data_IF_134134582497
#
_entry.id   IF_134134582497
#
_cell.length_a   1.000
_cell.length_b   1.000
_cell.length_c   1.000
_cell.angle_alpha   90.00
_cell.angle_beta   90.00
_cell.angle_gamma   90.00
#
_symmetry.space_group_name_H-M   'P 1'
#
loop_
_entity.id
_entity.type
_entity.pdbx_description
1 polymer ?
#
# COMPACT_ATOMS: atom_id res chain seq x y z
N UNK A 1 34.92 -2.24 17.04
CA UNK A 1 33.58 -1.53 16.74
C UNK A 1 32.65 -2.65 16.67
N UNK A 2 31.70 -2.74 17.89
CA UNK A 2 30.31 -3.96 17.80
C UNK A 2 29.35 -3.73 16.85
N UNK A 3 29.10 -4.31 15.82
CA UNK A 3 27.88 -4.57 15.22
C UNK A 3 26.41 -3.83 16.18
N UNK A 4 25.87 -3.15 15.76
CA UNK A 4 24.41 -3.09 16.69
C UNK A 4 23.94 -4.57 16.38
N UNK A 5 23.11 -4.83 17.88
CA UNK A 5 22.55 -6.48 17.67
C UNK A 5 21.49 -6.20 16.80
N UNK A 6 21.37 -6.81 15.34
CA UNK A 6 19.95 -7.13 15.03
C UNK A 6 18.67 -7.23 15.04
N UNK A 7 18.03 -6.02 15.56
CA UNK A 7 16.51 -6.45 16.57
C UNK A 7 15.88 -7.86 16.30
N UNK A 8 15.32 -8.67 17.33
CA UNK A 8 14.98 -10.05 17.70
C UNK A 8 14.47 -9.85 16.48
N UNK A 9 14.35 -11.36 15.54
CA UNK A 9 13.29 -11.68 14.30
C UNK A 9 11.77 -11.63 14.99
N UNK A 10 10.52 -11.06 14.27
CA UNK A 10 9.05 -10.74 14.79
C UNK A 10 9.04 -12.32 14.94
N UNK A 11 8.42 -12.60 15.81
CA UNK A 11 8.03 -14.14 16.69
C UNK A 11 6.57 -14.84 14.99
N UNK A 12 6.95 -15.85 14.42
CA UNK A 12 6.12 -16.41 13.27
C UNK A 12 4.55 -16.49 13.85
N UNK A 13 3.98 -15.88 13.49
CA UNK A 13 2.37 -15.58 13.77
C UNK A 13 1.88 -17.13 13.92
N UNK A 14 1.12 -17.77 15.05
CA UNK A 14 0.48 -19.01 15.21
C UNK A 14 -0.40 -19.45 13.99
N UNK A 15 -0.60 -20.67 13.41
CA UNK A 15 -1.01 -21.16 12.88
C UNK A 15 -2.48 -21.10 13.46
N UNK A 16 -3.61 -20.75 12.10
CA UNK A 16 -5.07 -21.18 12.43
C UNK A 16 -5.71 -22.39 12.91
N UNK A 17 -5.92 -22.32 14.27
CA UNK A 17 -6.82 -23.64 13.85
C UNK A 17 -7.84 -23.73 13.58
N UNK A 18 -8.44 -24.40 12.40
CA UNK A 18 -9.34 -24.80 11.68
C UNK A 18 -10.67 -24.81 12.40
N UNK A 19 -10.59 -25.42 13.52
CA UNK A 19 -11.77 -25.92 14.44
C UNK A 19 -12.52 -24.70 15.38
N UNK A 20 -11.93 -23.62 14.82
CA UNK A 20 -12.13 -22.57 15.50
C UNK A 20 -12.96 -21.67 15.07
N UNK A 21 -14.19 -20.98 15.26
CA UNK A 21 -14.79 -20.17 14.48
C UNK A 21 -13.63 -18.95 13.77
N UNK A 22 -14.08 -18.76 12.83
CA UNK A 22 -12.90 -17.27 12.68
C UNK A 22 -13.74 -16.13 13.26
N UNK A 23 -13.34 -15.51 13.95
CA UNK A 23 -13.92 -14.46 14.67
C UNK A 23 -14.03 -13.42 13.41
N UNK A 24 -15.33 -11.94 13.76
CA UNK A 24 -15.45 -11.29 13.37
C UNK A 24 -14.66 -9.85 13.17
N UNK A 25 -13.92 -9.48 12.38
CA UNK A 25 -13.08 -8.13 13.12
C UNK A 25 -13.95 -7.01 13.59
N UNK A 26 -13.55 -6.42 14.77
CA UNK A 26 -14.15 -5.10 15.30
C UNK A 26 -14.04 -4.13 14.85
N UNK A 27 -14.67 -3.51 14.29
CA UNK A 27 -14.28 -1.87 13.20
C UNK A 27 -14.57 -1.01 14.27
N UNK A 28 -14.17 0.48 14.48
CA UNK A 28 -13.90 1.60 15.17
C UNK A 28 -15.29 1.71 15.45
N UNK A 29 -15.86 2.18 16.78
CA UNK A 29 -17.22 2.54 17.22
C UNK A 29 -17.73 3.14 16.03
N UNK A 30 -16.92 4.59 15.67
CA UNK A 30 -17.84 5.93 15.08
C UNK A 30 -16.79 5.78 13.62
N UNK A 31 -17.27 6.63 12.96
CA UNK A 31 -16.49 7.06 11.43
C UNK A 31 -16.04 8.61 11.74
N UNK A 32 -14.77 8.92 11.24
CA UNK A 32 -14.62 10.39 11.36
C UNK A 32 -15.32 11.35 10.53
N UNK A 33 -15.48 12.11 11.20
CA UNK A 33 -15.94 14.06 10.09
C UNK A 33 -15.50 13.60 8.93
N UNK A 34 -15.56 14.59 7.86
CA UNK A 34 -15.20 14.61 6.95
C UNK A 34 -14.07 15.87 6.72
N UNK A 35 -13.66 16.48 7.58
CA UNK A 35 -12.63 17.02 7.76
C UNK A 35 -11.75 16.42 8.53
N UNK A 36 -11.69 15.62 9.64
CA UNK A 36 -10.57 14.65 10.09
C UNK A 36 -10.09 13.96 8.84
N UNK A 37 -10.68 13.29 8.06
CA UNK A 37 -9.97 12.49 6.76
C UNK A 37 -8.81 12.82 6.21
N UNK A 38 -8.64 13.80 6.24
CA UNK A 38 -7.47 14.64 5.92
C UNK A 38 -6.50 14.32 6.15
N UNK A 39 -6.32 13.80 7.28
CA UNK A 39 -5.24 13.23 8.11
C UNK A 39 -5.58 11.86 8.11
N UNK A 40 -6.36 10.70 7.76
CA UNK A 40 -6.19 9.55 7.11
C UNK A 40 -5.99 9.68 5.72
N UNK A 41 -6.26 10.50 4.77
CA UNK A 41 -5.45 10.68 3.54
C UNK A 41 -4.09 10.21 3.58
N UNK A 42 -3.83 11.57 4.61
CA UNK A 42 -2.32 11.85 4.25
C UNK A 42 -1.46 10.84 5.24
N UNK A 43 -2.22 10.16 6.21
CA UNK A 43 -1.38 8.76 6.65
C UNK A 43 -0.97 7.60 5.61
N UNK A 44 -2.42 7.60 4.31
CA UNK A 44 -2.73 6.82 3.59
C UNK A 44 -1.46 6.71 2.63
N UNK A 45 -0.80 7.35 2.36
CA UNK A 45 0.58 7.98 1.75
C UNK A 45 2.00 8.22 2.71
N UNK A 46 2.03 7.93 3.57
CA UNK A 46 2.96 7.80 4.65
C UNK A 46 3.39 9.39 5.31
N UNK A 47 2.38 10.42 4.72
CA UNK A 47 2.94 11.75 5.67
C UNK A 47 2.09 11.95 6.71
N UNK A 48 2.90 12.82 7.76
CA UNK A 48 2.44 13.59 9.30
C UNK A 48 1.61 14.82 8.99
N UNK A 49 0.44 15.19 8.35
CA UNK A 49 -0.23 16.29 8.23
C UNK A 49 -0.86 16.91 8.99
N UNK A 50 -1.32 18.16 9.26
CA UNK A 50 -1.60 19.04 10.25
C UNK A 50 -2.69 20.14 9.72
N UNK A 51 -3.73 20.39 10.01
CA UNK A 51 -4.20 21.66 9.29
C UNK A 51 -3.40 23.09 10.08
N UNK A 52 -2.80 23.30 8.99
CA UNK A 52 -2.52 25.00 8.99
C UNK A 52 -2.78 26.19 8.43
N UNK A 53 -3.42 27.42 9.31
CA UNK A 53 -4.35 28.48 8.77
C UNK A 53 -3.51 29.67 7.75
N UNK A 54 -4.37 29.31 7.04
CA UNK A 54 -3.69 30.42 5.99
C UNK A 54 -2.93 32.44 6.36
N UNK A 55 -3.69 32.46 7.47
CA UNK A 55 -4.28 33.47 8.00
C UNK A 55 -3.23 33.99 9.13
N UNK A 56 -3.09 33.25 10.09
CA UNK A 56 -2.37 33.37 11.52
C UNK A 56 -0.95 32.18 11.28
N UNK A 57 -1.44 31.50 10.41
CA UNK A 57 0.10 30.46 10.51
C UNK A 57 -0.06 29.29 11.45
N UNK A 58 -1.22 28.96 12.87
CA UNK A 58 -1.47 28.24 13.72
C UNK A 58 -1.38 27.04 13.24
N UNK A 59 -0.70 26.23 13.39
CA UNK A 59 -1.26 24.43 13.43
C UNK A 59 -2.11 23.96 14.46
N UNK A 60 -3.00 23.12 14.15
CA UNK A 60 -3.96 22.91 14.90
C UNK A 60 -4.18 21.27 14.88
N UNK A 61 -4.72 21.02 16.35
CA UNK A 61 -5.07 19.48 16.12
C UNK A 61 -6.32 19.53 17.78
N UNK A 62 -7.16 18.98 17.63
CA UNK A 62 -7.83 18.04 16.19
C UNK A 62 -8.08 19.11 15.34
N UNK A 63 -8.49 18.30 14.22
CA UNK A 63 -8.80 19.15 12.86
C UNK A 63 -10.18 19.22 13.06
N UNK A 64 -10.48 20.97 12.37
CA UNK A 64 -11.75 21.51 12.48
C UNK A 64 -11.88 22.60 11.09
N UNK A 65 -13.10 22.79 10.92
CA UNK A 65 -13.35 23.21 10.00
C UNK A 65 -13.21 25.24 9.88
N UNK A 66 -12.84 25.51 11.02
CA UNK A 66 -12.47 26.97 11.34
C UNK A 66 -11.06 26.77 11.89
N UNK A 67 -10.18 27.61 12.36
CA UNK A 67 -8.88 28.14 12.96
C UNK A 67 -9.89 28.19 14.09
N UNK A 68 -8.82 27.52 15.05
CA UNK A 68 -8.83 27.92 16.32
C UNK A 68 -8.41 29.10 17.49
N UNK A 69 -7.53 29.90 16.22
CA UNK A 69 -6.90 31.14 16.70
C UNK A 69 -7.57 32.33 16.25
N UNK A 70 -8.03 32.25 14.97
CA UNK A 70 -8.65 33.25 14.06
C UNK A 70 -9.75 33.39 13.47
N UNK A 71 -10.14 32.08 13.94
CA UNK A 71 -11.46 31.56 13.09
C UNK A 71 -11.82 31.54 11.53
N UNK A 72 -10.35 31.89 11.01
CA UNK A 72 -10.44 31.75 9.65
C UNK A 72 -10.90 29.98 9.33
N UNK A 73 -11.81 30.09 7.88
CA UNK A 73 -11.76 29.26 7.50
C UNK A 73 -10.62 28.51 6.58
N UNK A 74 -9.70 29.22 5.93
CA UNK A 74 -8.42 28.71 5.19
C UNK A 74 -7.67 28.01 5.91
N UNK A 75 -8.04 26.77 6.00
CA UNK A 75 -7.31 25.84 6.16
C UNK A 75 -6.86 25.14 5.36
N UNK A 76 -5.64 24.57 5.76
CA UNK A 76 -4.59 23.66 4.66
C UNK A 76 -3.99 22.89 5.15
N UNK A 77 -4.02 21.63 4.84
CA UNK A 77 -3.72 19.92 5.26
C UNK A 77 -1.87 20.52 4.57
N UNK A 78 -0.93 20.42 5.47
CA UNK A 78 0.55 20.37 5.42
C UNK A 78 0.99 19.81 6.47
N UNK A 79 2.34 19.14 5.92
CA UNK A 79 3.44 18.33 6.50
C UNK A 79 3.65 18.65 7.60
N UNK A 80 3.83 18.02 8.74
CA UNK A 80 4.55 18.23 9.75
C UNK A 80 5.93 17.50 9.90
N UNK A 81 6.84 17.90 10.91
CA UNK A 81 7.95 16.57 11.05
C UNK A 81 7.62 16.18 12.40
N UNK A 82 6.91 15.87 13.19
CA UNK A 82 6.25 15.42 14.17
C UNK A 82 7.19 15.59 15.30
N UNK A 83 8.00 16.69 15.51
CA UNK A 83 9.56 16.34 16.04
C UNK A 83 8.08 16.91 17.76
N UNK A 84 8.62 16.41 18.83
CA UNK A 84 7.67 17.13 19.73
C UNK A 84 8.40 16.20 21.16
N UNK A 85 7.71 16.92 22.84
CA UNK A 85 8.26 16.07 23.73
C UNK A 85 7.36 15.45 24.59
N UNK A 86 7.12 14.15 24.52
CA UNK A 86 6.25 13.14 25.13
C UNK A 86 6.42 13.88 26.77
N UNK A 87 5.41 14.27 26.88
CA UNK A 87 5.28 15.30 28.56
C UNK A 87 4.81 13.99 29.46
N UNK A 88 3.64 13.08 29.21
CA UNK A 88 3.47 12.16 30.24
C UNK A 88 2.57 10.70 29.55
N UNK A 89 2.91 9.27 30.08
CA UNK A 89 2.25 8.47 29.41
C UNK A 89 1.36 7.71 30.73
N UNK A 90 0.93 6.75 29.97
CA UNK A 90 -0.27 5.51 30.75
C UNK A 90 -0.34 4.80 30.04
N UNK A 91 -1.05 3.54 30.62
CA UNK A 91 -1.68 2.20 29.90
C UNK A 91 -2.63 1.77 30.25
N UNK A 92 -3.71 2.29 29.40
CA UNK A 92 -4.80 1.74 29.48
C UNK A 92 -4.72 0.10 29.74
N UNK A 93 -5.69 -0.37 30.71
CA UNK A 93 -5.62 -1.97 30.52
C UNK A 93 -7.40 -2.43 30.64
N UNK A 94 -8.09 -1.87 30.51
CA UNK A 94 -9.54 -2.26 30.42
C UNK A 94 -10.05 -1.06 29.42
N UNK A 95 -11.00 -1.33 28.60
CA UNK A 95 -12.04 -0.52 27.52
C UNK A 95 -13.27 -1.56 27.60
N UNK A 96 -14.38 -0.67 27.65
CA UNK A 96 -15.71 -0.86 27.33
C UNK A 96 -16.28 -1.45 25.95
N UNK A 97 -15.41 -0.90 24.94
CA UNK A 97 -15.39 -0.90 23.51
C UNK A 97 -14.48 -2.28 23.33
N UNK A 98 -15.28 -2.84 22.82
CA UNK A 98 -15.15 -4.22 21.97
C UNK A 98 -13.30 -4.21 21.00
N UNK A 99 -13.50 -2.88 19.92
CA UNK A 99 -12.42 -2.58 19.20
C UNK A 99 -11.01 -2.41 20.29
N UNK A 100 -11.14 -1.75 21.46
CA UNK A 100 -10.07 -1.43 22.16
C UNK A 100 -9.71 -2.69 22.79
N UNK A 101 -10.52 -3.34 23.49
CA UNK A 101 -10.37 -4.41 24.01
C UNK A 101 -9.07 -5.84 23.51
N UNK A 102 -9.44 -5.47 22.39
CA UNK A 102 -8.29 -6.70 21.71
C UNK A 102 -6.89 -6.16 21.54
N UNK A 103 -6.84 -4.77 21.76
CA UNK A 103 -5.20 -4.31 21.66
C UNK A 103 -4.84 -3.49 22.94
N UNK A 104 -5.32 -4.20 23.90
CA UNK A 104 -4.96 -3.88 25.67
C UNK A 104 -3.77 -4.97 26.27
N UNK A 105 -2.75 -4.41 26.98
CA UNK A 105 -2.42 -2.94 27.36
C UNK A 105 -1.95 -2.14 26.12
N UNK A 106 -3.10 -1.10 26.45
CA UNK A 106 -2.31 0.18 25.28
C UNK A 106 -2.09 1.26 25.91
N UNK A 107 -0.37 1.29 25.90
CA UNK A 107 0.12 2.46 26.34
C UNK A 107 0.16 3.83 25.31
N UNK A 108 -0.75 5.02 26.13
CA UNK A 108 -1.19 5.94 25.06
C UNK A 108 -0.18 7.07 26.03
N UNK A 109 0.01 8.23 25.29
CA UNK A 109 0.94 9.56 25.91
C UNK A 109 0.15 10.43 25.20
N UNK A 110 0.32 11.95 26.15
CA UNK A 110 0.77 13.13 25.56
C UNK A 110 1.94 13.72 25.22
N UNK A 111 1.56 14.41 23.57
CA UNK A 111 3.05 14.85 23.11
C UNK A 111 2.99 16.23 22.69
N UNK A 112 3.37 16.98 23.36
CA UNK A 112 3.53 18.63 23.05
C UNK A 112 4.18 18.51 21.63
N UNK A 113 4.01 18.84 20.59
CA UNK A 113 4.99 18.93 18.80
C UNK A 113 5.49 19.98 19.37
N UNK A 114 6.40 20.78 18.60
CA UNK A 114 7.14 21.59 18.40
C UNK A 114 6.35 22.37 17.31
N UNK A 115 5.70 21.91 16.62
CA UNK A 115 4.62 23.20 15.51
C UNK A 115 3.52 23.71 16.92
N UNK A 116 3.12 23.17 17.82
CA UNK A 116 2.29 23.86 18.73
C UNK A 116 1.22 23.19 19.24
N UNK A 117 0.58 22.61 19.15
CA UNK A 117 -0.60 21.66 19.44
C UNK A 117 -0.08 20.52 19.90
N UNK A 118 -0.56 20.23 21.08
CA UNK A 118 -0.66 19.04 21.86
C UNK A 118 -1.37 17.82 21.33
N UNK A 119 -0.99 16.54 21.56
CA UNK A 119 -1.95 15.31 20.86
C UNK A 119 -1.75 14.04 21.71
N UNK A 120 -2.42 13.22 21.69
CA UNK A 120 -2.45 11.68 22.32
C UNK A 120 -2.16 11.46 20.91
N UNK A 121 -1.58 10.29 21.42
CA UNK A 121 -0.25 9.46 20.81
C UNK A 121 -0.15 8.09 21.27
N UNK A 122 -0.40 6.84 20.39
CA UNK A 122 -0.01 5.20 20.93
C UNK A 122 1.75 5.77 21.24
N UNK A 123 2.36 5.20 21.74
CA UNK A 123 3.72 5.36 22.57
C UNK A 123 4.12 3.92 22.23
N UNK A 124 5.40 3.88 21.52
CA UNK A 124 6.12 2.95 20.78
C UNK A 124 6.77 1.95 21.80
N UNK A 125 6.69 0.93 22.19
CA UNK A 125 7.59 0.04 23.48
C UNK A 125 9.16 0.69 23.40
N UNK A 126 9.66 1.01 22.56
CA UNK A 126 10.88 1.42 22.18
C UNK A 126 11.12 2.87 22.73
N UNK A 127 10.36 3.98 22.83
CA UNK A 127 9.94 4.99 23.83
C UNK A 127 10.64 5.02 25.11
N UNK A 128 11.54 5.89 25.81
CA UNK A 128 11.98 5.76 26.96
C UNK A 128 10.19 6.37 27.83
N UNK A 129 11.26 6.72 28.99
CA UNK A 129 10.04 7.23 30.12
C UNK A 129 9.93 8.89 29.54
N UNK A 130 8.71 9.58 30.04
CA UNK A 130 8.59 10.31 30.11
C UNK A 130 8.95 11.39 31.34
N UNK A 131 9.53 12.74 31.24
CA UNK A 131 9.65 13.72 29.62
C UNK A 131 10.66 13.06 28.98
N UNK A 132 10.27 12.98 27.40
CA UNK A 132 11.58 12.55 26.45
C UNK A 132 11.25 13.41 25.42
N UNK A 133 12.43 13.01 24.53
CA UNK A 133 11.91 13.40 22.93
C UNK A 133 11.64 12.09 22.10
N UNK A 134 10.59 12.53 21.24
CA UNK A 134 9.70 11.71 20.42
C UNK A 134 9.35 12.20 18.86
N UNK A 135 9.08 11.52 18.28
CA UNK A 135 8.53 11.80 16.84
C UNK A 135 7.64 11.17 16.62
N UNK A 136 6.11 12.03 16.69
CA UNK A 136 5.21 11.60 16.02
C UNK A 136 4.94 11.16 14.52
N UNK A 137 4.15 10.18 14.34
CA UNK A 137 3.94 9.67 12.90
C UNK A 137 2.54 9.62 12.43
N UNK A 138 1.43 9.40 11.64
CA UNK A 138 0.83 8.83 11.38
C UNK A 138 0.41 7.92 10.61
N UNK A 139 -0.10 6.72 11.03
CA UNK A 139 -0.15 5.23 10.18
C UNK A 139 -1.79 4.91 10.30
N UNK A 140 -2.27 4.12 9.30
CA UNK A 140 -3.16 3.16 9.64
C UNK A 140 -3.52 2.33 10.03
N UNK A 141 -4.50 2.06 10.84
CA UNK A 141 -4.72 0.97 11.74
C UNK A 141 -5.34 -0.45 10.12
N UNK A 142 -5.67 -1.48 10.49
CA UNK A 142 -6.48 -2.29 9.98
C UNK A 142 -7.82 -1.88 9.28
N UNK A 143 -8.33 -0.65 10.22
CA UNK A 143 -9.89 -0.30 9.56
C UNK A 143 -9.61 0.80 8.46
N UNK A 144 -8.56 1.35 8.08
CA UNK A 144 -7.84 2.33 7.19
C UNK A 144 -8.47 3.44 7.92
N UNK A 145 -8.06 3.92 9.29
CA UNK A 145 -8.00 5.10 9.96
C UNK A 145 -6.78 5.55 10.45
N UNK A 146 -6.31 6.78 10.23
CA UNK A 146 -5.23 7.53 10.72
C UNK A 146 -4.32 7.29 12.27
N UNK A 147 -4.14 6.56 12.59
CA UNK A 147 -3.70 6.51 13.97
C UNK A 147 -2.24 6.96 14.53
N UNK A 148 -2.34 8.08 15.85
CA UNK A 148 -0.69 8.76 15.60
C UNK A 148 0.17 7.92 16.36
N UNK A 149 1.10 8.28 15.89
CA UNK A 149 2.13 6.67 17.31
C UNK A 149 3.60 7.64 17.45
N UNK A 150 3.69 7.94 18.75
CA UNK A 150 4.87 8.43 19.32
C UNK A 150 6.68 7.22 18.98
N UNK A 151 7.16 7.88 18.12
CA UNK A 151 8.58 6.76 18.16
C UNK A 151 9.48 7.89 18.48
N UNK A 152 10.41 7.07 19.01
CA UNK A 152 11.96 7.42 19.14
C UNK A 152 12.25 8.27 18.34
N UNK A 153 12.85 9.64 18.81
CA UNK A 153 12.94 10.65 17.77
C UNK A 153 14.42 10.41 17.04
N UNK A 154 15.52 9.10 17.42
CA UNK A 154 16.46 8.74 16.51
C UNK A 154 15.98 7.45 16.41
N UNK A 155 16.27 6.87 15.28
CA UNK A 155 15.86 5.29 14.51
C UNK A 155 14.88 5.06 13.93
N UNK A 156 14.81 4.20 12.74
CA UNK A 156 13.37 3.36 12.00
C UNK A 156 12.82 3.03 13.08
N UNK A 157 11.07 3.62 12.66
CA UNK A 157 10.08 2.66 13.10
C UNK A 157 10.19 1.44 13.27
N UNK A 158 10.23 0.84 14.24
CA UNK A 158 10.48 -1.00 13.95
C UNK A 158 8.85 -1.07 14.42
N UNK A 159 8.24 -1.03 13.38
CA UNK A 159 6.71 -1.31 13.25
C UNK A 159 6.29 -3.03 13.74
N UNK A 160 7.47 -3.74 13.38
CA UNK A 160 7.81 -5.00 13.39
C UNK A 160 7.84 -5.92 14.87
N UNK A 161 8.52 -5.23 15.63
CA UNK A 161 8.70 -5.48 16.67
C UNK A 161 7.69 -5.30 18.02
N UNK A 162 6.36 -4.55 17.65
CA UNK A 162 4.86 -4.09 18.40
C UNK A 162 3.99 -4.87 18.21
N UNK A 163 3.44 -5.83 18.51
CA UNK A 163 1.37 -6.40 18.19
C UNK A 163 0.74 -5.27 17.93
N UNK A 164 0.70 -4.54 18.10
CA UNK A 164 -0.13 -3.43 17.29
C UNK A 164 0.33 -2.48 16.16
N UNK A 165 1.20 -2.35 16.33
CA UNK A 165 2.18 -1.75 14.95
C UNK A 165 2.44 -2.72 13.99
N UNK A 166 2.50 -3.85 14.42
CA UNK A 166 2.13 -4.98 13.19
C UNK A 166 0.84 -4.66 12.14
N UNK A 167 -0.01 -5.00 13.07
CA UNK A 167 -1.46 -4.72 12.22
C UNK A 167 -1.89 -3.35 11.78
N UNK A 168 -0.59 -2.42 11.81
CA UNK A 168 -0.51 -1.38 11.05
C UNK A 168 0.15 -1.54 9.43
N UNK A 169 0.83 -2.15 9.28
CA UNK A 169 1.89 -2.36 8.25
C UNK A 169 1.12 -4.01 7.52
N UNK A 170 1.89 -4.53 6.48
CA UNK A 170 1.92 -5.86 5.97
C UNK A 170 3.17 -6.50 5.40
N UNK A 171 4.15 -6.36 6.51
CA UNK A 171 5.22 -6.88 6.10
C UNK A 171 5.60 -8.44 5.27
N UNK A 172 5.72 -9.02 4.20
CA UNK A 172 5.87 -10.01 3.82
C UNK A 172 6.56 -11.01 4.69
N UNK A 173 7.15 -10.87 6.13
CA UNK A 173 8.23 -11.47 6.68
C UNK A 173 7.20 -12.63 6.89
N UNK A 174 8.00 -13.80 6.52
CA UNK A 174 6.99 -14.71 7.23
C UNK A 174 5.29 -15.19 6.41
N UNK A 175 5.43 -14.41 5.25
CA UNK A 175 3.76 -14.30 4.79
C UNK A 175 4.12 -15.20 3.40
N UNK A 176 3.07 -15.51 3.21
CA UNK A 176 2.62 -16.23 1.79
C UNK A 176 2.48 -15.46 0.55
N UNK A 177 3.01 -14.82 -0.70
CA UNK A 177 2.79 -13.95 -1.28
C UNK A 177 2.22 -14.89 -2.91
N UNK A 178 1.49 -14.28 -3.45
CA UNK A 178 0.98 -14.40 -4.73
C UNK A 178 1.59 -13.69 -6.04
N UNK A 179 2.04 -13.83 -6.63
CA UNK A 179 2.58 -12.57 -7.86
C UNK A 179 2.21 -13.14 -9.08
N UNK A 180 0.80 -12.37 -9.95
CA UNK A 180 0.17 -12.83 -11.24
C UNK A 180 1.20 -13.32 -12.27
N UNK A 181 2.41 -12.44 -12.49
CA UNK A 181 2.73 -12.63 -13.75
C UNK A 181 4.27 -12.30 -13.24
N UNK A 182 5.10 -13.76 -13.24
CA UNK A 182 6.95 -13.80 -13.21
C UNK A 182 7.21 -13.52 -14.34
N UNK A 183 6.49 -14.14 -15.55
CA UNK A 183 7.91 -13.68 -16.71
C UNK A 183 8.28 -11.94 -17.18
N UNK A 184 7.58 -10.99 -16.80
CA UNK A 184 8.18 -9.46 -16.68
C UNK A 184 9.07 -9.13 -15.71
N UNK A 185 10.15 -8.31 -16.15
CA UNK A 185 11.33 -8.25 -15.37
C UNK A 185 10.69 -7.96 -13.75
N UNK A 186 9.44 -6.66 -13.84
CA UNK A 186 8.72 -6.31 -12.52
C UNK A 186 8.81 -7.31 -11.80
N UNK A 187 7.83 -8.24 -12.44
CA UNK A 187 7.47 -9.89 -11.72
C UNK A 187 8.54 -10.45 -11.09
N UNK A 188 10.11 -10.94 -11.81
CA UNK A 188 10.95 -11.50 -11.51
C UNK A 188 11.89 -10.65 -10.28
N UNK A 189 11.79 -8.89 -10.20
CA UNK A 189 12.14 -8.24 -9.35
C UNK A 189 11.58 -8.50 -8.21
N UNK A 190 10.09 -8.53 -8.24
CA UNK A 190 9.02 -8.45 -7.11
C UNK A 190 9.65 -9.95 -6.35
N UNK A 191 9.07 -10.90 -6.95
CA UNK A 191 9.50 -12.08 -6.17
C UNK A 191 11.18 -12.07 -5.92
N UNK A 192 12.01 -11.53 -6.02
CA UNK A 192 13.42 -11.57 -5.56
C UNK A 192 13.72 -10.32 -4.10
N UNK A 193 12.83 -9.43 -4.68
CA UNK A 193 12.85 -8.50 -2.76
C UNK A 193 11.58 -9.25 -2.27
N UNK A 194 10.89 -9.72 -2.23
CA UNK A 194 9.87 -10.35 -1.37
C UNK A 194 10.64 -11.61 -0.86
N UNK A 195 11.28 -12.84 -1.09
CA UNK A 195 12.14 -13.49 -0.72
C UNK A 195 13.02 -13.09 0.12
N UNK A 196 13.92 -11.63 -0.20
CA UNK A 196 14.77 -11.28 0.28
C UNK A 196 14.40 -10.35 1.45
N UNK A 197 13.10 -10.09 1.48
CA UNK A 197 12.39 -9.47 2.84
C UNK A 197 11.85 -10.53 3.51
N UNK A 198 12.22 -11.57 3.70
CA UNK A 198 11.76 -13.12 4.38
C UNK A 198 10.50 -13.83 3.86
N UNK A 199 10.38 -13.44 3.13
CA UNK A 199 8.46 -14.45 2.57
C UNK A 199 8.49 -15.70 2.86
N UNK A 200 8.06 -16.25 3.28
CA UNK A 200 7.79 -17.70 3.90
C UNK A 200 7.81 -18.30 2.62
N UNK A 201 6.99 -18.02 1.78
CA UNK A 201 6.56 -18.68 0.13
C UNK A 201 5.91 -17.82 -0.89
N UNK A 202 6.55 -17.86 -2.03
CA UNK A 202 6.03 -16.95 -3.10
C UNK A 202 5.77 -18.07 -4.27
N UNK A 203 4.26 -18.16 -4.32
CA UNK A 203 3.68 -18.21 -5.63
C UNK A 203 3.72 -17.68 -7.07
N UNK A 204 4.12 -17.85 -7.85
CA UNK A 204 4.68 -16.71 -9.11
C UNK A 204 3.65 -17.62 -10.69
N UNK A 205 2.96 -16.68 -10.42
CA UNK A 205 2.12 -16.95 -11.61
C UNK A 205 2.62 -17.04 -13.02
N UNK A 206 2.10 -18.03 -14.12
CA UNK A 206 2.90 -17.83 -15.13
C UNK A 206 2.08 -18.80 -16.20
N UNK A 207 1.26 -17.96 -17.20
CA UNK A 207 -0.14 -17.96 -17.98
C UNK A 207 0.82 -19.34 -19.22
N UNK A 208 1.80 -19.64 -19.21
CA UNK A 208 2.16 -20.51 -20.15
C UNK A 208 3.05 -21.74 -20.43
N UNK A 209 2.86 -22.42 -18.61
CA UNK A 209 4.18 -23.52 -18.33
C UNK A 209 5.14 -24.00 -19.14
N UNK A 210 4.12 -24.57 -20.36
CA UNK A 210 5.38 -25.18 -21.57
C UNK A 210 5.98 -24.59 -22.35
N UNK A 211 5.73 -23.17 -22.00
CA UNK A 211 7.11 -22.13 -22.96
C UNK A 211 8.53 -21.70 -21.70
N UNK A 212 9.77 -21.74 -21.78
CA UNK A 212 10.55 -21.50 -21.37
C UNK A 212 10.78 -20.11 -21.40
N UNK A 213 10.83 -19.23 -20.49
CA UNK A 213 11.15 -17.95 -20.12
C UNK A 213 12.09 -17.68 -19.25
N UNK A 214 12.86 -16.49 -20.06
CA UNK A 214 14.21 -16.35 -19.59
C UNK A 214 14.05 -15.40 -18.33
N UNK A 215 15.35 -15.62 -17.41
CA UNK A 215 14.84 -15.26 -15.94
C UNK A 215 13.98 -15.83 -15.19
N UNK A 216 13.21 -16.56 -15.25
CA UNK A 216 11.90 -17.41 -14.79
C UNK A 216 12.36 -18.83 -14.06
N UNK A 217 13.61 -19.61 -14.36
CA UNK A 217 14.50 -20.58 -14.19
C UNK A 217 15.58 -20.00 -12.64
N UNK A 218 16.01 -18.87 -12.76
CA UNK A 218 16.71 -18.29 -11.75
C UNK A 218 15.79 -18.10 -10.18
N UNK A 219 14.86 -17.51 -10.71
CA UNK A 219 13.86 -17.43 -9.80
C UNK A 219 13.18 -18.53 -9.08
N UNK A 220 12.63 -19.61 -9.96
CA UNK A 220 12.73 -20.97 -9.67
C UNK A 220 13.72 -21.73 -8.64
N UNK A 221 14.91 -21.32 -8.95
CA UNK A 221 16.09 -22.15 -8.10
C UNK A 221 15.66 -21.85 -6.58
N UNK A 222 15.05 -20.58 -6.32
CA UNK A 222 14.64 -20.03 -4.67
C UNK A 222 14.04 -20.88 -4.35
N UNK A 223 14.69 -21.36 -2.92
CA UNK A 223 13.42 -22.51 -2.28
C UNK A 223 11.99 -22.14 -1.81
N UNK A 224 12.07 -21.17 -2.03
CA UNK A 224 10.58 -19.98 -1.30
C UNK A 224 9.77 -20.21 -2.81
N UNK A 225 10.64 -19.96 -3.11
CA UNK A 225 9.68 -20.01 -4.94
C UNK A 225 9.09 -21.15 -5.25
N UNK A 226 7.43 -21.37 -5.84
CA UNK A 226 6.76 -21.94 -6.25
C UNK A 226 5.75 -21.28 -7.75
N UNK A 227 6.32 -22.08 -8.74
CA UNK A 227 5.91 -21.39 -10.04
C UNK A 227 4.22 -22.04 -10.33
N UNK A 228 3.47 -21.26 -10.92
CA UNK A 228 1.83 -21.76 -11.02
C UNK A 228 1.31 -21.41 -12.23
N UNK A 229 0.21 -22.03 -12.42
CA UNK A 229 -0.34 -22.33 -13.77
C UNK A 229 -1.04 -20.99 -13.54
N UNK A 230 -1.24 -20.12 -13.94
CA UNK A 230 -2.03 -18.57 -13.67
C UNK A 230 -1.99 -17.71 -14.74
N UNK A 231 -3.25 -18.69 -15.88
CA UNK A 231 -3.97 -17.20 -17.07
C UNK A 231 -4.91 -16.12 -16.10
N UNK A 232 -4.43 -14.50 -16.27
CA UNK A 232 -5.62 -13.69 -15.59
C UNK A 232 -6.50 -13.17 -16.51
N UNK A 233 -6.37 -14.00 -18.11
CA UNK A 233 -7.60 -14.30 -18.81
C UNK A 233 -8.47 -14.99 -19.01
N UNK A 234 -8.06 -16.16 -17.99
CA UNK A 234 -8.88 -17.42 -18.34
C UNK A 234 -9.65 -17.35 -16.50
N UNK A 235 -11.45 -17.34 -16.76
CA UNK A 235 -11.53 -17.13 -15.57
C UNK A 235 -11.86 -18.73 -14.71
N UNK A 236 -11.30 -19.96 -15.85
CA UNK A 236 -11.33 -21.14 -15.31
C UNK A 236 -9.74 -21.43 -14.66
N UNK A 237 -8.84 -20.76 -14.97
CA UNK A 237 -6.94 -20.87 -14.45
C UNK A 237 -6.95 -20.13 -13.07
N UNK A 238 -7.84 -18.87 -12.80
CA UNK A 238 -7.97 -18.30 -12.00
C UNK A 238 -8.61 -18.90 -10.44
N UNK A 239 -9.95 -19.68 -10.95
CA UNK A 239 -10.55 -20.00 -9.98
C UNK A 239 -10.27 -21.27 -9.62
N UNK A 240 -9.33 -22.07 -10.59
CA UNK A 240 -8.72 -23.34 -10.37
C UNK A 240 -7.84 -22.87 -8.96
N UNK A 241 -6.67 -22.25 -9.29
CA UNK A 241 -5.94 -21.76 -8.95
C UNK A 241 -6.25 -21.40 -7.41
N UNK A 242 -7.26 -20.37 -7.25
CA UNK A 242 -8.02 -19.46 -6.40
C UNK A 242 -8.37 -21.06 -4.93
N UNK A 243 -9.03 -21.96 -6.32
CA UNK A 243 -9.84 -23.47 -4.79
C UNK A 243 -8.36 -23.88 -4.48
N UNK A 244 -6.94 -24.33 -5.17
CA UNK A 244 -5.86 -24.49 -4.43
C UNK A 244 -5.03 -24.18 -3.31
N UNK A 245 -5.10 -22.76 -3.58
CA UNK A 245 -3.86 -21.93 -2.69
C UNK A 245 -4.89 -20.11 -2.13
N UNK A 246 -5.77 -20.54 -2.29
CA UNK A 246 -6.62 -18.94 -1.86
C UNK A 246 -6.96 -18.75 -0.71
N UNK A 247 -6.98 -19.97 0.35
CA UNK A 247 -7.04 -20.00 1.79
C UNK A 247 -5.76 -19.66 2.36
N UNK A 248 -4.79 -19.66 1.59
CA UNK A 248 -3.37 -19.80 2.44
C UNK A 248 -2.49 -18.32 1.65
N UNK A 249 -3.16 -17.75 1.09
CA UNK A 249 -2.45 -16.54 0.13
C UNK A 249 -2.66 -15.39 1.32
N UNK A 250 -1.37 -14.98 2.06
CA UNK A 250 -1.77 -13.37 2.52
C UNK A 250 -1.62 -12.22 2.10
N UNK A 251 -0.67 -11.93 1.15
CA UNK A 251 -0.25 -11.36 0.06
C UNK A 251 -0.43 -11.71 -1.14
N UNK A 252 -1.36 -10.71 -1.89
CA UNK A 252 -1.59 -10.90 -3.28
C UNK A 252 -1.26 -9.25 -4.04
N UNK A 253 -0.37 -9.56 -5.59
CA UNK A 253 0.53 -8.86 -6.07
C UNK A 253 -0.22 -8.72 -7.34
N UNK A 254 -0.65 -8.36 -7.86
CA UNK A 254 -1.21 -8.21 -8.98
C UNK A 254 -0.46 -7.38 -10.07
N UNK A 255 0.34 -8.35 -10.49
CA UNK A 255 1.43 -7.51 -11.84
C UNK A 255 1.26 -7.88 -13.00
N UNK A 256 0.24 -9.06 -13.59
CA UNK A 256 -0.15 -9.10 -14.85
C UNK A 256 -0.11 -7.86 -15.54
N UNK A 257 -0.33 -7.76 -16.81
CA UNK A 257 -0.60 -6.70 -17.71
C UNK A 257 0.27 -7.15 -19.26
N UNK A 258 -1.05 -5.81 -20.19
CA UNK A 258 -0.27 -5.77 -21.17
C UNK A 258 -0.62 -4.30 -21.68
N UNK A 259 0.51 -3.96 -22.72
CA UNK A 259 1.13 -2.51 -22.34
C UNK A 259 0.99 -2.63 -24.48
N UNK A 260 0.69 -1.74 -24.97
CA UNK A 260 1.12 -1.30 -26.37
C UNK A 260 0.89 -0.09 -26.55
N UNK A 261 2.19 0.44 -27.15
CA UNK A 261 2.54 2.03 -26.94
C UNK A 261 1.86 2.47 -28.08
N UNK A 262 1.20 2.96 -28.67
CA UNK A 262 0.38 3.06 -29.80
C UNK A 262 -1.14 4.49 -29.30
N UNK A 263 -0.84 5.47 -30.09
CA UNK A 263 -2.02 6.20 -29.81
C UNK A 263 -3.17 5.90 -30.43
N UNK A 264 -4.56 6.35 -30.21
CA UNK A 264 -5.55 5.95 -30.46
C UNK A 264 -5.83 5.84 -32.36
N UNK A 265 -5.48 7.23 -33.23
CA UNK A 265 -5.09 7.06 -34.19
C UNK A 265 -4.06 6.53 -35.13
N UNK A 266 -3.31 6.30 -34.56
CA UNK A 266 -2.00 5.21 -35.01
C UNK A 266 -2.54 3.95 -35.39
N UNK A 267 -3.36 3.16 -34.87
CA UNK A 267 -3.77 1.76 -35.56
C UNK A 267 -5.24 1.65 -35.49
N UNK A 268 -5.85 1.02 -36.51
CA UNK A 268 -7.34 0.54 -36.78
C UNK A 268 -7.27 -0.69 -36.11
N UNK A 269 -8.57 -0.66 -35.50
CA UNK A 269 -9.39 -1.92 -35.63
C UNK A 269 -9.03 -1.75 -33.72
N UNK A 270 -9.79 -2.59 -32.54
CA UNK A 270 -9.97 -2.42 -31.09
C UNK A 270 -9.09 -3.57 -30.77
N UNK A 271 -9.07 -4.62 -31.15
CA UNK A 271 -8.71 -5.59 -30.70
C UNK A 271 -7.33 -5.62 -29.84
N UNK A 272 -6.47 -4.66 -30.08
CA UNK A 272 -5.50 -4.20 -29.01
C UNK A 272 -6.37 -3.63 -27.56
N UNK A 273 -7.22 -2.46 -27.54
CA UNK A 273 -7.57 -2.07 -26.73
C UNK A 273 -8.57 -3.34 -25.80
N UNK A 274 -9.25 -4.15 -26.35
CA UNK A 274 -10.07 -5.31 -26.08
C UNK A 274 -8.77 -6.26 -25.02
N UNK A 275 -7.63 -6.43 -25.64
CA UNK A 275 -6.64 -7.25 -25.15
C UNK A 275 -5.96 -6.67 -23.64
N UNK A 276 -5.67 -5.21 -24.25
CA UNK A 276 -5.52 -4.90 -22.39
C UNK A 276 -6.32 -4.49 -21.55
N UNK A 277 -7.70 -4.42 -22.12
CA UNK A 277 -8.84 -4.65 -21.07
C UNK A 277 -9.18 -5.75 -20.38
N UNK A 278 -9.09 -7.07 -21.09
CA UNK A 278 -8.87 -8.19 -20.49
C UNK A 278 -7.94 -8.32 -19.95
N UNK A 279 -6.66 -8.17 -19.87
CA UNK A 279 -5.21 -7.82 -18.90
C UNK A 279 -5.60 -7.66 -18.01
N UNK A 280 -5.50 -6.24 -18.08
CA UNK A 280 -5.28 -5.04 -16.78
C UNK A 280 -6.60 -4.94 -16.25
N UNK A 281 -7.65 -4.67 -16.60
CA UNK A 281 -8.74 -4.91 -15.91
C UNK A 281 -9.83 -6.12 -15.81
N UNK A 282 -10.11 -6.69 -16.58
CA UNK A 282 -10.91 -7.49 -16.34
C UNK A 282 -9.99 -9.09 -15.52
N UNK A 283 -8.61 -9.24 -15.63
CA UNK A 283 -7.99 -9.88 -15.02
C UNK A 283 -7.68 -10.01 -13.33
N UNK A 284 -7.41 -7.75 -12.56
CA UNK A 284 -8.05 -7.56 -11.83
C UNK A 284 -9.46 -8.13 -11.04
N UNK A 285 -10.50 -7.79 -11.89
CA UNK A 285 -11.59 -8.52 -11.44
C UNK A 285 -11.93 -9.96 -11.47
N UNK A 286 -11.31 -11.06 -12.45
CA UNK A 286 -11.40 -11.90 -12.08
C UNK A 286 -10.48 -12.88 -10.58
N UNK A 287 -9.61 -11.90 -10.57
CA UNK A 287 -8.61 -12.55 -9.59
C UNK A 287 -9.09 -11.74 -8.12
N UNK A 288 -10.26 -10.43 -8.09
CA UNK A 288 -10.87 -10.26 -7.03
C UNK A 288 -11.62 -10.91 -6.62
N UNK A 289 -12.83 -11.24 -7.81
CA UNK A 289 -13.85 -11.83 -7.56
C UNK A 289 -13.68 -13.57 -6.49
N UNK A 290 -12.23 -13.96 -7.26
CA UNK A 290 -11.63 -15.37 -6.29
C UNK A 290 -11.16 -15.35 -5.27
N UNK A 291 -10.29 -14.66 -5.31
CA UNK A 291 -8.95 -14.45 -4.10
C UNK A 291 -9.76 -13.67 -3.53
N UNK A 292 -10.48 -12.47 -3.35
CA UNK A 292 -10.97 -11.34 -2.29
C UNK A 292 -11.79 -12.38 -0.66
N UNK A 293 -12.64 -13.16 -1.26
CA UNK A 293 -13.17 -14.06 0.09
C UNK A 293 -12.28 -14.74 0.70
N UNK A 294 -11.81 -15.66 0.27
CA UNK A 294 -10.64 -16.34 0.83
C UNK A 294 -9.83 -15.45 1.92
N UNK A 295 -9.11 -14.39 1.24
CA UNK A 295 -8.31 -13.59 1.80
C UNK A 295 -8.93 -12.62 3.29
N UNK A 296 -10.32 -12.14 2.84
CA UNK A 296 -11.01 -11.54 3.37
C UNK A 296 -11.05 -12.99 4.97
N UNK A 297 -11.42 -13.85 4.58
CA UNK A 297 -11.63 -14.79 5.69
C UNK A 297 -10.54 -15.44 6.46
N UNK A 298 -9.19 -15.02 5.98
CA UNK A 298 -8.05 -15.67 6.41
C UNK A 298 -7.55 -14.07 7.42
N UNK A 299 -7.91 -12.88 6.83
CA UNK A 299 -7.73 -11.53 7.89
C UNK A 299 -8.28 -11.78 8.83
N UNK A 300 -9.23 -12.50 8.94
CA UNK A 300 -10.26 -12.04 10.04
C UNK A 300 -9.76 -12.74 11.90
N UNK A 301 -8.34 -13.73 11.10
CA UNK A 301 -7.41 -15.07 11.96
C UNK A 301 -7.27 -14.06 12.89
N UNK A 302 -7.20 -13.04 13.67
CA UNK A 302 -6.52 -11.74 14.51
C UNK A 302 -4.69 -11.85 14.14
N UNK A 303 -4.49 -11.79 15.41
CA UNK A 303 -3.16 -11.03 15.94
C UNK A 303 -2.12 -11.07 14.54
N UNK A 304 -2.05 -12.08 13.84
CA UNK A 304 -1.62 -12.54 12.61
C UNK A 304 -1.70 -11.73 11.29
N UNK A 305 -2.58 -10.77 11.77
CA UNK A 305 -2.90 -9.77 10.39
C UNK A 305 -1.92 -9.31 9.47
N UNK A 306 -1.86 -9.65 8.77
CA UNK A 306 -0.59 -8.80 7.70
C UNK A 306 -1.25 -8.95 6.15
N UNK A 307 -2.79 -8.93 5.70
CA UNK A 307 -3.18 -9.48 4.50
C UNK A 307 -3.41 -8.17 3.59
N UNK A 308 -2.48 -8.11 2.47
CA UNK A 308 -2.51 -6.79 1.28
C UNK A 308 -2.84 -7.60 0.29
N UNK A 309 -3.34 -6.85 -0.74
CA UNK A 309 -3.58 -6.66 -2.25
C UNK A 309 -2.69 -5.22 -2.53
N UNK A 310 -2.36 -5.92 -3.71
CA UNK A 310 -1.09 -4.68 -4.49
C UNK A 310 -1.37 -5.13 -5.82
N UNK A 311 -2.01 -3.78 -6.01
CA UNK A 311 -2.16 -3.66 -7.88
C UNK A 311 -0.95 -2.58 -8.19
N UNK A 312 -0.01 -3.47 -9.61
CA UNK A 312 0.82 -2.63 -10.19
C UNK A 312 -0.10 -1.82 -11.26
N UNK A 313 -0.26 -0.76 -10.88
CA UNK A 313 -0.97 0.43 -12.00
C UNK A 313 0.12 0.72 -13.09
N UNK A 314 -0.31 2.12 -13.51
CA UNK A 314 0.55 3.23 -14.60
C UNK A 314 0.44 4.59 -14.18
N UNK A 315 1.02 5.40 -13.81
CA UNK A 315 1.15 6.70 -13.36
C UNK A 315 0.04 7.18 -14.79
N UNK A 316 -0.41 7.19 -15.86
CA UNK A 316 -0.80 6.96 -17.09
C UNK A 316 -2.70 6.66 -16.55
N UNK A 317 -2.99 6.34 -15.30
CA UNK A 317 -4.51 5.71 -15.02
C UNK A 317 -4.67 7.55 -14.68
N UNK A 318 -4.10 8.46 -13.93
CA UNK A 318 -4.37 9.29 -13.56
C UNK A 318 -4.84 10.38 -14.58
N UNK A 319 -4.10 10.75 -15.71
CA UNK A 319 -4.71 11.13 -17.01
C UNK A 319 -4.07 10.63 -17.71
N UNK A 320 -4.54 10.74 -19.03
CA UNK A 320 -4.16 10.29 -20.06
C UNK A 320 -2.98 10.17 -20.71
N UNK A 321 -2.05 9.08 -21.44
CA UNK A 321 -0.70 9.58 -22.11
C UNK A 321 -1.06 9.14 -23.57
N UNK A 322 -1.25 9.98 -24.77
CA UNK A 322 -1.68 10.47 -25.80
C UNK A 322 -0.93 9.01 -26.91
N UNK A 323 0.14 8.63 -26.70
CA UNK A 323 1.33 7.84 -27.68
C UNK A 323 0.73 6.64 -26.73
N UNK A 324 0.24 6.17 -25.53
CA UNK A 324 -0.29 5.45 -25.56
C UNK A 324 -1.60 5.17 -24.67
N UNK A 325 -2.21 5.33 -25.66
CA UNK A 325 -4.05 5.94 -24.98
C UNK A 325 -4.84 4.57 -24.85
N UNK A 326 -4.71 3.68 -25.29
CA UNK A 326 -6.33 2.61 -25.24
C UNK A 326 -5.40 2.13 -23.65
N UNK A 327 -3.71 2.00 -23.90
CA UNK A 327 -3.16 1.43 -22.48
C UNK A 327 -3.88 2.10 -21.17
N UNK A 328 -3.29 3.77 -21.64
CA UNK A 328 -3.91 4.37 -20.06
C UNK A 328 -5.77 4.68 -19.74
N UNK A 329 -6.20 4.29 -20.50
CA UNK A 329 -7.85 3.90 -20.27
C UNK A 329 -8.00 2.54 -19.88
N UNK A 330 -7.27 1.75 -20.37
CA UNK A 330 -7.36 0.11 -19.24
C UNK A 330 -6.97 0.52 -17.85
N UNK A 331 -6.00 1.27 -17.65
CA UNK A 331 -5.42 1.42 -16.78
C UNK A 331 -6.17 2.05 -15.25
N UNK A 332 -6.66 3.46 -16.51
CA UNK A 332 -7.54 4.11 -15.57
C UNK A 332 -8.93 3.10 -15.20
N UNK A 333 -9.68 2.22 -15.95
CA UNK A 333 -10.45 1.46 -15.95
C UNK A 333 -10.41 0.68 -14.56
N UNK A 334 -8.76 0.20 -14.49
CA UNK A 334 -8.36 -1.00 -13.49
C UNK A 334 -8.26 0.00 -11.83
N UNK A 335 -7.91 1.11 -12.07
CA UNK A 335 -7.64 2.13 -10.83
C UNK A 335 -8.87 2.58 -10.69
N UNK A 336 -10.00 2.68 -11.61
CA UNK A 336 -11.18 2.96 -10.33
C UNK A 336 -11.70 1.44 -10.10
N UNK A 337 -11.76 0.44 -10.21
CA UNK A 337 -12.18 -1.04 -9.80
C UNK A 337 -11.10 -1.18 -8.38
N UNK A 338 -10.00 -0.75 -8.65
CA UNK A 338 -8.89 -0.97 -7.17
C UNK A 338 -9.50 0.14 -6.57
N UNK A 339 -10.16 1.03 -6.82
CA UNK A 339 -10.80 2.11 -5.56
C UNK A 339 -12.10 1.50 -4.77
N UNK A 340 -12.83 0.90 -5.99
CA UNK A 340 -13.38 -0.24 -5.63
C UNK A 340 -13.28 -1.36 -4.63
N UNK A 341 -12.28 -2.11 -4.85
CA UNK A 341 -11.75 -3.10 -3.91
C UNK A 341 -11.33 -2.89 -2.77
N UNK A 342 -10.70 -1.57 -2.41
CA UNK A 342 -10.47 -0.91 -1.61
C UNK A 342 -11.57 -0.73 -0.33
N UNK A 343 -12.30 -0.61 -1.25
CA UNK A 343 -13.97 -0.22 0.23
C UNK A 343 -14.54 -1.62 0.29
N UNK A 344 -14.61 -2.38 -0.40
CA UNK A 344 -15.04 -3.94 -0.49
C UNK A 344 -14.11 -4.53 0.89
N UNK A 345 -12.41 -4.57 0.59
CA UNK A 345 -11.73 -5.04 1.62
C UNK A 345 -11.53 -4.89 2.85
N UNK A 346 -11.80 -3.54 2.91
CA UNK A 346 -11.61 -2.70 4.51
C UNK A 346 -12.57 -3.53 5.66
N UNK A 347 -13.51 -3.92 5.19
CA UNK A 347 -14.28 -4.63 6.71
C UNK A 347 -13.73 -5.69 7.19
N UNK A 348 -12.97 -6.17 5.99
CA UNK A 348 -12.11 -7.75 6.06
C UNK A 348 -10.48 -7.21 6.90
N UNK A 349 -10.51 -5.53 7.06
CA UNK A 349 -9.35 -5.19 6.94
C UNK A 349 -7.99 -5.06 6.84
N UNK A 350 -8.32 -5.60 4.90
CA UNK A 350 -6.95 -5.99 4.70
C UNK A 350 -6.30 -4.71 3.67
N UNK A 351 -5.05 -4.36 3.48
CA UNK A 351 -5.01 -3.39 2.84
C UNK A 351 -4.73 -3.50 1.52
N UNK A 352 -4.85 -2.24 0.44
CA UNK A 352 -5.07 -2.46 -0.94
C UNK A 352 -4.38 -1.41 -1.60
N UNK A 353 -2.57 -1.52 -1.57
CA UNK A 353 -1.87 -0.83 -1.94
C UNK A 353 -1.96 -0.65 -3.94
N UNK A 354 -2.16 0.53 -4.11
CA UNK A 354 -2.31 0.86 -6.13
C UNK A 354 -0.19 1.18 -5.58
N UNK A 355 0.24 0.89 -6.95
CA UNK A 355 1.69 1.44 -7.45
C UNK A 355 1.15 2.14 -8.79
N UNK A 356 2.02 2.96 -9.03
CA UNK A 356 1.91 4.22 -10.03
C UNK A 356 2.94 4.53 -10.88
N UNK A 357 3.89 3.53 -11.13
CA UNK A 357 5.01 3.87 -11.94
C UNK A 357 4.99 4.84 -13.60
N UNK A 358 5.71 5.22 -13.11
CA UNK A 358 6.21 5.96 -14.65
C UNK A 358 6.85 4.65 -15.63
N UNK A 359 7.46 5.09 -16.94
CA UNK A 359 8.22 4.22 -17.67
C UNK A 359 8.84 3.39 -16.84
N UNK A 360 8.94 2.02 -16.94
CA UNK A 360 9.46 1.08 -16.77
C UNK A 360 10.96 0.60 -17.68
N UNK A 361 11.80 0.44 -17.30
CA UNK A 361 12.87 -0.24 -17.79
C UNK A 361 12.42 -2.08 -18.15
N UNK A 362 11.61 -1.99 -19.20
CA UNK A 362 11.26 -3.24 -19.46
C UNK A 362 11.36 -3.84 -20.90
N UNK A 363 10.58 -5.13 -21.18
CA UNK A 363 10.18 -5.18 -23.02
C UNK A 363 9.30 -4.11 -23.53
N UNK A 364 8.28 -3.45 -23.03
CA UNK A 364 7.51 -2.35 -23.87
C UNK A 364 7.95 -1.12 -23.65
N UNK A 365 8.82 -0.68 -22.74
CA UNK A 365 9.51 0.42 -23.06
C UNK A 365 10.60 0.59 -23.73
N UNK A 366 11.35 -0.55 -24.49
CA UNK A 366 12.35 -0.53 -24.98
C UNK A 366 12.56 0.42 -26.15
N UNK A 367 11.64 1.10 -26.92
CA UNK A 367 11.49 2.52 -27.41
C UNK A 367 11.86 3.86 -26.83
N UNK A 368 10.98 3.90 -25.71
CA UNK A 368 11.25 4.72 -25.03
C UNK A 368 12.52 5.81 -24.62
N UNK A 369 12.28 6.98 -24.70
CA UNK A 369 13.54 7.62 -24.20
C UNK A 369 13.78 7.75 -22.72
N UNK A 370 14.76 7.95 -21.86
CA UNK A 370 15.02 7.77 -20.44
C UNK A 370 14.43 9.12 -20.10
N UNK A 371 13.71 9.70 -18.94
CA UNK A 371 14.28 8.13 -17.78
C UNK A 371 13.36 7.17 -17.91
N UNK A 372 13.63 6.35 -17.20
CA UNK A 372 13.01 5.06 -17.01
C UNK A 372 13.48 4.26 -15.47
N UNK A 373 12.41 3.72 -14.90
CA UNK A 373 12.20 3.48 -13.25
C UNK A 373 12.87 1.74 -13.61
N UNK A 374 14.15 1.61 -12.97
CA UNK A 374 14.72 -0.11 -12.86
C UNK A 374 13.42 -1.35 -12.03
N UNK A 375 13.19 -1.81 -12.36
CA UNK A 375 12.30 -3.03 -12.13
C UNK A 375 12.58 -3.38 -10.49
N UNK A 376 13.69 -3.39 -10.15
CA UNK A 376 13.93 -3.50 -8.75
C UNK A 376 14.13 -2.21 -7.68
N UNK A 377 13.81 -0.82 -8.12
CA UNK A 377 13.54 0.22 -7.12
C UNK A 377 12.12 0.07 -6.98
N UNK A 378 11.45 -0.04 -8.21
CA UNK A 378 9.59 -0.33 -7.95
C UNK A 378 9.50 -1.64 -6.76
N UNK A 379 10.28 -2.90 -7.27
CA UNK A 379 10.27 -3.69 -5.73
C UNK A 379 10.33 -3.66 -4.82
N UNK A 380 11.70 -2.77 -4.23
CA UNK A 380 11.71 -2.30 -3.00
C UNK A 380 11.02 -1.16 -2.27
N UNK A 381 10.23 -0.43 -3.41
CA UNK A 381 9.41 0.80 -3.31
C UNK A 381 7.84 0.02 -2.68
N UNK A 382 7.48 -1.56 -3.26
CA UNK A 382 6.36 -1.90 -2.75
C UNK A 382 6.87 -2.57 -1.62
N UNK A 383 7.71 -3.16 -1.29
CA UNK A 383 7.95 -3.72 -0.36
C UNK A 383 8.13 -2.54 1.02
N UNK A 384 8.72 -1.56 0.56
CA UNK A 384 8.87 -0.50 1.71
C UNK A 384 7.69 -0.34 2.23
N UNK A 385 6.29 -0.04 1.25
CA UNK A 385 4.88 0.36 1.61
C UNK A 385 4.21 -0.50 2.11
N UNK A 386 4.68 -1.54 1.98
CA UNK A 386 3.87 -2.89 3.10
C UNK A 386 4.10 -2.95 3.80
N UNK A 387 5.36 -2.61 4.32
CA UNK A 387 6.12 -2.68 5.51
C UNK A 387 5.55 -1.24 6.34
N UNK A 388 5.30 0.04 5.61
CA UNK A 388 4.59 1.00 6.09
C UNK A 388 3.25 1.29 6.21
N UNK A 389 2.46 0.35 5.57
CA UNK A 389 1.16 0.09 5.22
C UNK A 389 0.38 1.58 4.50
N UNK A 390 1.17 1.60 3.45
CA UNK A 390 0.27 2.43 2.53
C UNK A 390 -0.44 2.45 1.57
N UNK A 391 -1.58 2.41 1.26
CA UNK A 391 -2.13 2.52 0.04
C UNK A 391 -1.84 3.38 -1.41
N UNK A 392 -1.39 4.00 -1.74
CA UNK A 392 -1.15 4.45 -2.99
C UNK A 392 0.57 5.11 -2.69
N UNK A 393 1.27 4.60 -3.79
CA UNK A 393 2.75 4.62 -4.37
C UNK A 393 3.47 4.96 -5.60
N UNK A 394 4.10 6.47 -5.70
CA UNK A 394 3.92 6.50 -7.33
C UNK A 394 5.69 6.63 -7.37
N UNK A 395 6.70 5.49 -7.44
CA UNK A 395 7.76 5.73 -7.95
C UNK A 395 8.51 5.98 -9.05
N UNK A 396 9.46 6.90 -8.63
CA UNK A 396 10.33 6.99 -10.00
C UNK A 396 10.05 8.51 -9.96
N UNK A 397 10.99 9.51 -10.95
CA UNK A 397 10.97 10.84 -10.80
C UNK A 397 9.63 11.14 -11.92
N UNK A 398 9.64 10.39 -12.95
CA UNK A 398 8.71 10.64 -13.95
C UNK A 398 7.14 10.58 -13.35
N UNK A 399 6.49 9.70 -12.32
CA UNK A 399 5.87 9.63 -11.46
C UNK A 399 5.35 10.49 -10.82
N UNK A 400 6.58 11.20 -10.11
CA UNK A 400 6.33 11.91 -8.92
C UNK A 400 6.49 13.64 -10.13
N UNK A 401 7.02 13.97 -10.51
CA UNK A 401 6.52 14.80 -11.53
C UNK A 401 5.11 15.31 -11.92
N UNK A 402 4.97 13.80 -12.95
CA UNK A 402 3.23 13.94 -13.17
C UNK A 402 2.27 13.93 -12.06
N UNK A 403 2.84 12.90 -11.10
CA UNK A 403 2.03 13.37 -9.74
C UNK A 403 1.38 14.71 -9.15
N UNK A 404 2.54 15.43 -9.18
CA UNK A 404 3.06 16.46 -8.63
C UNK A 404 2.42 18.16 -9.35
N UNK A 405 2.33 17.96 -11.08
CA UNK A 405 1.31 18.67 -11.93
C UNK A 405 -0.42 18.36 -11.87
N UNK A 406 -0.25 17.01 -11.96
CA UNK A 406 -1.66 16.58 -11.76
C UNK A 406 -2.40 16.89 -10.40
N UNK A 407 -1.88 17.25 -9.19
CA UNK A 407 -2.54 17.88 -8.00
C UNK A 407 -2.81 18.99 -8.45
N UNK A 408 -1.64 19.64 -8.83
CA UNK A 408 -1.73 21.49 -9.34
C UNK A 408 -2.96 21.75 -10.13
N UNK A 409 -2.84 21.19 -11.22
CA UNK A 409 -4.17 21.21 -12.28
C UNK A 409 -4.18 20.16 -13.26
N UNK A 410 -4.83 19.11 -12.96
CA UNK A 410 -5.20 18.21 -14.38
C UNK A 410 -5.82 18.45 -15.57
N UNK A 411 -5.81 19.57 -15.76
CA UNK A 411 -6.39 20.26 -17.12
C UNK A 411 -5.39 20.84 -17.66
N UNK A 412 -4.44 21.14 -16.88
CA UNK A 412 -3.17 21.74 -17.35
C UNK A 412 -2.44 20.83 -18.37
N UNK A 413 -2.35 19.84 -16.75
CA UNK A 413 -1.56 18.92 -17.45
C UNK A 413 -2.12 17.93 -18.81
N UNK A 414 -3.20 17.70 -18.81
CA UNK A 414 -3.71 17.40 -19.99
C UNK A 414 -3.46 18.11 -21.49
N UNK A 415 -3.18 19.12 -20.94
CA UNK A 415 -3.25 20.33 -22.45
C UNK A 415 -1.61 20.25 -22.85
N UNK A 416 -0.74 19.95 -21.38
CA UNK A 416 0.90 19.73 -21.74
C UNK A 416 1.21 18.42 -22.60
N UNK A 417 0.37 17.54 -22.12
CA UNK A 417 0.84 15.84 -22.80
C UNK A 417 0.49 15.92 -24.23
N UNK A 418 -0.76 17.15 -24.52
CA UNK A 418 -0.97 16.99 -25.85
C UNK A 418 0.00 17.81 -26.48
N UNK A 419 0.35 18.26 -26.37
CA UNK A 419 1.55 19.64 -26.42
C UNK A 419 2.66 18.90 -27.14
N UNK A 420 3.28 18.02 -26.20
CA UNK A 420 4.81 16.73 -25.90
C UNK A 420 4.25 15.97 -26.56
N UNK A 421 3.30 15.21 -27.30
CA UNK A 421 2.85 14.25 -28.04
C UNK A 421 3.31 13.87 -29.41
N UNK A 422 4.03 15.01 -29.94
CA UNK A 422 4.64 15.39 -31.40
C UNK A 422 6.00 14.22 -31.35
#
# INVERSE_FOLDING_TARGET
>A
MSMPAMPPTPATPKRKNPLLRTPRLNLPPASRGRVALGLTAAAAQGSFALQSCADCAAVQYPPREACQHCLSPRLAWREQSGLGQLLATTTLHHSNDLFFRERLPWRVGMVQLDAGPSVMAHVHAAVGQAPCRVRVGARLDRSGQAVLIAFPEQGEPDMASDNMLREMGCDPQGRKVLVTDGKSAVGQALVTALVKAGAEMVWVGHAEPWKPQAGLQAIAALPQVSLVALDVTDGRSVRTLAGAIGGKVDILINNAELHRGFGIAARRGTDVAHAEMEVNYFGLLRLAQEFAPALMARSADGQAHACAWVNILSIYALSNFPPQGTFSASKAAAHSLAQCLRAELRPGGIRVLNCFPGPMDDEWNQNFMPPKLAPQVLAQAVVRALREGLEDIYPGDVAQDWLERWRDDPKVLERELALNGG
#
